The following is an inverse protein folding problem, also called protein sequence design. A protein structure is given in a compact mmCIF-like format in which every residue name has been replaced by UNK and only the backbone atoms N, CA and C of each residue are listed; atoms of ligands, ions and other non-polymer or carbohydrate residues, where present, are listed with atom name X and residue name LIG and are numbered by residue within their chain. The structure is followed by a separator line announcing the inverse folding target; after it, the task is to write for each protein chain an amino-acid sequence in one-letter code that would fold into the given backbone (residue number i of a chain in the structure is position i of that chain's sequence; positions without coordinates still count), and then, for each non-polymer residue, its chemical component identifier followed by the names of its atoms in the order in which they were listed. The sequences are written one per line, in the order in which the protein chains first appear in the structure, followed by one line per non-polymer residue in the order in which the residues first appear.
data_IF_137505788698
#
_entry.id   IF_137505788698
#
_cell.length_a   1.000
_cell.length_b   1.000
_cell.length_c   1.000
_cell.angle_alpha   90.00
_cell.angle_beta   90.00
_cell.angle_gamma   90.00
#
_symmetry.space_group_name_H-M   'P 1'
#
loop_
_entity.id
_entity.type
_entity.pdbx_description
1 polymer ?
#
# COMPACT_ATOMS: atom_id res chain seq x y z
N UNK A 1 9.99 -21.06 11.21
CA UNK A 1 9.72 -19.73 12.36
C UNK A 1 8.88 -18.62 11.84
N UNK A 2 7.85 -18.25 12.48
CA UNK A 2 7.16 -17.30 12.16
C UNK A 2 7.71 -15.93 11.58
N UNK A 3 8.04 -15.14 10.86
CA UNK A 3 8.49 -13.86 10.75
C UNK A 3 7.85 -12.97 9.95
N UNK A 4 8.17 -11.34 9.66
CA UNK A 4 7.88 -10.28 9.11
C UNK A 4 9.01 -9.66 8.64
N UNK A 5 8.75 -8.44 7.89
CA UNK A 5 9.99 -7.31 7.60
C UNK A 5 9.18 -6.04 7.57
N UNK A 6 9.95 -5.13 7.77
CA UNK A 6 9.96 -3.47 7.66
C UNK A 6 11.18 -3.53 5.95
N UNK A 7 11.05 -2.53 5.44
CA UNK A 7 11.54 -2.15 4.28
C UNK A 7 11.16 -0.47 4.51
N UNK A 8 12.45 0.17 3.91
CA UNK A 8 12.36 1.59 3.47
C UNK A 8 13.09 1.31 1.72
N UNK A 9 11.99 2.62 1.07
CA UNK A 9 12.02 2.50 -0.37
C UNK A 9 13.17 3.49 -0.43
N UNK A 10 13.74 3.71 -1.81
CA UNK A 10 14.63 4.41 -2.58
C UNK A 10 13.45 5.64 -2.77
N UNK A 11 14.36 6.78 -3.24
CA UNK A 11 13.53 8.36 -3.66
C UNK A 11 12.45 7.90 -4.81
N UNK A 12 13.63 6.89 -5.56
CA UNK A 12 12.91 7.33 -7.51
C UNK A 12 11.80 5.78 -7.06
N UNK A 13 11.60 5.39 -6.60
CA UNK A 13 11.21 3.51 -5.99
C UNK A 13 10.26 3.41 -5.24
N UNK A 14 9.14 4.18 -4.85
CA UNK A 14 8.04 4.31 -4.05
C UNK A 14 8.54 5.94 -2.82
N UNK A 15 10.00 5.56 -2.61
CA UNK A 15 9.80 6.59 -1.52
C UNK A 15 9.48 6.69 -0.49
N UNK A 16 9.00 7.60 0.50
CA UNK A 16 8.93 7.46 2.12
C UNK A 16 9.18 8.82 2.35
N UNK A 17 8.46 8.83 3.71
CA UNK A 17 8.89 10.27 4.94
C UNK A 17 9.74 11.16 4.58
N UNK A 18 10.51 10.23 4.89
CA UNK A 18 11.93 10.72 4.93
C UNK A 18 12.63 10.19 3.67
N UNK A 19 12.93 10.12 2.85
CA UNK A 19 13.55 9.33 1.26
C UNK A 19 14.49 10.40 0.93
N UNK A 20 14.35 11.46 0.81
CA UNK A 20 15.16 12.80 0.31
C UNK A 20 15.67 13.11 1.37
N UNK A 21 15.41 13.82 2.49
CA UNK A 21 16.06 14.08 3.91
C UNK A 21 17.54 13.18 3.93
N UNK A 22 17.16 11.89 4.12
CA UNK A 22 18.30 10.97 4.14
C UNK A 22 18.71 9.84 2.92
N UNK A 23 18.10 10.85 1.10
CA UNK A 23 18.60 10.13 0.08
C UNK A 23 18.37 8.61 0.66
N UNK A 24 17.67 7.99 0.67
CA UNK A 24 16.97 6.73 1.10
C UNK A 24 17.54 5.89 0.20
N UNK A 25 18.03 4.50 0.47
CA UNK A 25 18.37 3.56 0.11
C UNK A 25 17.22 2.27 0.07
N UNK A 26 17.38 1.53 -0.93
CA UNK A 26 16.39 0.16 0.02
C UNK A 26 16.78 -1.28 0.55
N UNK A 27 16.33 -0.72 1.96
CA UNK A 27 16.60 -1.56 2.94
C UNK A 27 16.01 -1.98 3.42
N UNK A 28 15.87 -3.23 4.23
CA UNK A 28 14.93 -4.12 4.95
C UNK A 28 15.72 -4.67 6.26
N UNK A 29 14.31 -4.32 7.10
CA UNK A 29 14.73 -5.42 8.50
C UNK A 29 13.75 -6.67 8.43
N UNK A 30 13.99 -7.70 9.15
CA UNK A 30 13.63 -8.91 9.12
C UNK A 30 13.47 -9.25 10.48
N UNK A 31 12.33 -9.22 11.02
CA UNK A 31 11.71 -9.61 12.15
C UNK A 31 10.95 -11.20 12.31
N UNK A 32 11.54 -11.81 13.50
CA UNK A 32 11.04 -13.38 13.73
C UNK A 32 10.45 -12.95 15.03
N UNK A 33 8.95 -13.85 15.06
CA UNK A 33 8.13 -13.67 16.24
C UNK A 33 8.15 -15.03 17.19
N UNK A 34 8.04 -14.60 18.14
CA UNK A 34 8.14 -15.49 19.25
C UNK A 34 6.80 -15.25 20.23
N UNK A 35 5.79 -15.77 19.83
CA UNK A 35 4.59 -15.64 20.56
C UNK A 35 3.79 -14.02 20.31
N UNK A 36 3.96 -13.08 21.31
CA UNK A 36 3.69 -11.39 20.90
C UNK A 36 4.65 -10.73 20.54
N UNK A 37 5.67 -11.34 20.44
CA UNK A 37 7.11 -10.57 20.65
C UNK A 37 7.54 -10.32 19.41
N UNK A 38 7.84 -9.59 19.07
CA UNK A 38 9.36 -9.38 17.79
C UNK A 38 10.40 -8.77 18.01
N UNK A 39 11.34 -9.50 17.80
CA UNK A 39 13.00 -9.24 17.88
C UNK A 39 13.52 -9.53 16.13
N UNK A 40 14.42 -8.59 15.65
CA UNK A 40 15.26 -8.52 14.61
C UNK A 40 16.85 -8.70 14.88
N UNK A 41 17.14 -9.44 13.51
CA UNK A 41 18.91 -9.55 13.59
C UNK A 41 19.43 -8.70 13.25
N UNK A 42 18.92 -7.90 12.61
CA UNK A 42 19.30 -6.67 11.99
C UNK A 42 19.39 -5.01 13.09
N UNK A 43 18.62 -5.34 14.08
CA UNK A 43 18.96 -4.29 15.14
C UNK A 43 18.92 -4.88 16.44
N UNK A 44 19.81 -4.90 16.89
CA UNK A 44 20.27 -5.62 18.07
C UNK A 44 19.92 -5.03 19.39
N UNK A 45 19.41 -5.81 20.32
CA UNK A 45 18.93 -5.17 21.84
C UNK A 45 17.42 -4.60 21.90
N UNK A 46 16.39 -4.85 20.44
CA UNK A 46 15.05 -4.59 20.48
C UNK A 46 14.63 -5.59 20.18
N UNK A 47 13.23 -6.01 21.64
CA UNK A 47 12.17 -6.40 21.56
C UNK A 47 10.96 -5.95 21.96
N UNK A 48 9.77 -6.05 20.88
CA UNK A 48 8.51 -5.27 21.68
C UNK A 48 7.94 -6.59 20.91
N UNK A 49 6.05 -6.15 22.32
CA UNK A 49 5.19 -6.60 21.84
C UNK A 49 4.53 -5.87 20.11
N UNK A 50 3.95 -7.32 19.64
CA UNK A 50 3.21 -6.78 18.62
C UNK A 50 1.73 -6.58 18.76
N UNK A 51 1.39 -5.48 18.45
CA UNK A 51 -0.11 -5.20 17.93
C UNK A 51 -0.61 -5.88 16.73
N UNK A 52 -0.82 -6.37 16.22
CA UNK A 52 -1.20 -7.35 15.23
C UNK A 52 -3.08 -6.70 14.89
N UNK A 53 -3.01 -6.33 13.65
CA UNK A 53 -3.70 -5.19 12.97
C UNK A 53 -4.06 -4.90 11.39
N UNK A 54 -5.24 -5.43 10.35
CA UNK A 54 -5.14 -5.42 9.02
C UNK A 54 -4.75 -3.76 9.12
N UNK A 55 -3.50 -3.73 7.69
CA UNK A 55 -3.50 -2.19 7.09
C UNK A 55 -4.32 -1.99 6.34
N UNK A 56 -5.04 -2.75 5.81
CA UNK A 56 -5.99 -2.58 4.98
C UNK A 56 -7.17 -3.82 4.79
N UNK A 57 -8.67 -3.14 4.83
CA UNK A 57 -9.45 -3.78 5.26
C UNK A 57 -10.10 -2.22 4.40
N UNK A 58 -11.86 -2.88 3.62
CA UNK A 58 -12.85 -1.83 3.28
C UNK A 58 -13.69 -2.66 2.45
N UNK A 59 -15.02 -2.18 1.61
CA UNK A 59 -15.47 -2.55 0.54
C UNK A 59 -15.41 -2.04 -0.92
N UNK A 60 -16.27 -3.29 -1.84
CA UNK A 60 -15.98 -2.18 -2.81
C UNK A 60 -16.40 -1.45 -3.29
N UNK A 61 -15.93 -0.12 -3.92
CA UNK A 61 -17.07 0.97 -4.08
C UNK A 61 -18.12 1.06 -4.92
N UNK A 62 -18.79 1.52 -4.70
CA UNK A 62 -19.84 2.02 -6.00
C UNK A 62 -18.91 2.70 -7.06
N UNK A 63 -19.52 2.76 -8.33
CA UNK A 63 -19.38 2.96 -9.90
C UNK A 63 -18.77 4.81 -10.22
N UNK A 64 -19.73 5.36 -9.15
CA UNK A 64 -19.89 6.72 -9.18
C UNK A 64 -18.29 6.92 -8.11
N UNK A 65 -18.82 6.10 -6.83
CA UNK A 65 -16.99 6.40 -6.27
C UNK A 65 -15.75 6.26 -6.97
N UNK A 66 -15.69 5.12 -7.69
CA UNK A 66 -14.34 4.46 -8.23
C UNK A 66 -14.12 5.93 -9.23
N UNK A 67 -15.09 6.21 -10.16
CA UNK A 67 -15.19 7.73 -10.53
C UNK A 67 -14.59 8.65 -10.21
N UNK A 68 -15.09 9.55 -9.09
CA UNK A 68 -14.86 9.61 -8.59
C UNK A 68 -13.11 9.84 -8.16
N UNK A 69 -12.98 9.00 -7.85
CA UNK A 69 -11.47 8.74 -7.31
C UNK A 69 -10.75 8.85 -8.45
N UNK A 70 -10.64 8.26 -9.33
CA UNK A 70 -9.86 8.35 -10.81
C UNK A 70 -9.93 9.52 -11.53
N UNK A 71 -11.00 10.43 -11.43
CA UNK A 71 -10.78 11.71 -11.73
C UNK A 71 -10.28 12.60 -10.99
N UNK A 72 -10.11 12.56 -9.47
CA UNK A 72 -9.62 13.04 -8.80
C UNK A 72 -7.84 13.22 -8.35
N UNK A 73 -7.63 11.75 -8.75
CA UNK A 73 -6.15 11.16 -8.47
C UNK A 73 -5.47 11.34 -9.87
N UNK A 74 -6.34 11.56 -10.96
CA UNK A 74 -5.39 11.32 -12.46
C UNK A 74 -5.15 13.03 -12.53
N UNK A 75 -6.02 13.78 -11.89
CA UNK A 75 -5.71 15.53 -12.13
C UNK A 75 -5.02 15.99 -11.01
N UNK A 76 -4.43 15.27 -10.16
CA UNK A 76 -3.57 15.39 -9.16
C UNK A 76 -1.94 14.83 -9.98
N UNK A 77 -2.25 14.20 -10.18
CA UNK A 77 -1.38 13.30 -11.50
C UNK A 77 -0.73 14.49 -11.99
N UNK A 78 -1.43 15.30 -13.46
CA UNK A 78 -1.53 15.92 -14.12
C UNK A 78 -1.03 17.25 -13.65
N UNK A 79 -1.10 18.29 -12.72
CA UNK A 79 -1.11 18.96 -11.92
C UNK A 79 0.70 18.99 -11.21
N UNK A 80 1.50 17.66 -11.25
CA UNK A 80 2.09 16.79 -10.63
C UNK A 80 3.17 15.92 -11.83
N UNK A 81 3.07 16.20 -12.90
CA UNK A 81 3.70 15.44 -13.30
C UNK A 81 4.94 14.37 -13.92
N UNK A 82 5.74 15.73 -12.97
CA UNK A 82 7.21 15.94 -13.17
C UNK A 82 7.75 15.03 -11.43
N UNK A 83 7.00 14.43 -10.46
CA UNK A 83 7.12 14.60 -9.13
C UNK A 83 7.58 13.20 -8.87
N UNK A 84 8.85 13.59 -8.07
CA UNK A 84 9.18 12.50 -7.25
C UNK A 84 9.60 12.63 -5.85
N UNK A 85 8.78 11.18 -5.18
CA UNK A 85 7.95 10.32 -5.40
C UNK A 85 6.49 10.64 -6.18
N UNK A 86 6.12 9.82 -7.09
CA UNK A 86 4.92 10.39 -7.58
C UNK A 86 3.78 10.67 -6.22
N UNK A 87 2.96 11.41 -7.00
CA UNK A 87 1.57 11.74 -5.55
C UNK A 87 0.50 10.63 -6.12
N UNK A 88 0.39 9.88 -6.91
CA UNK A 88 -0.58 9.11 -6.64
C UNK A 88 -0.74 7.99 -7.92
N UNK A 89 -0.78 7.05 -8.43
CA UNK A 89 -1.11 5.95 -9.07
C UNK A 89 -2.01 5.19 -9.78
N UNK A 90 -2.12 5.67 -11.34
CA UNK A 90 -3.45 5.65 -11.79
C UNK A 90 -4.00 4.30 -11.91
N UNK A 91 -4.45 3.71 -12.52
CA UNK A 91 -5.25 2.62 -12.76
C UNK A 91 -4.22 1.71 -13.47
N UNK A 92 -3.62 0.39 -13.16
CA UNK A 92 -2.70 -0.34 -13.76
C UNK A 92 -2.74 -1.62 -13.95
N UNK A 93 -3.35 -1.80 -15.50
CA UNK A 93 -3.48 -3.14 -15.76
C UNK A 93 -2.85 -4.40 -15.79
N UNK A 94 -1.39 -4.26 -15.12
CA UNK A 94 -0.11 -5.00 -15.49
C UNK A 94 -0.57 -5.67 -13.40
N UNK A 95 -0.25 -6.38 -13.70
CA UNK A 95 -0.86 -7.31 -12.28
C UNK A 95 -2.06 -7.08 -11.60
N UNK A 96 -3.19 -6.49 -12.89
CA UNK A 96 -4.38 -6.91 -12.28
C UNK A 96 -4.99 -8.40 -11.30
N UNK A 97 -5.93 -8.55 -10.65
CA UNK A 97 -6.50 -9.43 -10.33
C UNK A 97 -7.88 -9.66 -9.23
N UNK A 98 -8.69 -10.03 -9.99
CA UNK A 98 -9.82 -9.90 -9.66
C UNK A 98 -10.76 -11.53 -8.52
N UNK A 99 -9.84 -12.89 -8.60
CA UNK A 99 -10.17 -13.35 -8.11
C UNK A 99 -11.26 -13.92 -8.38
N UNK A 100 -12.13 -14.18 -9.63
CA UNK A 100 -12.96 -14.43 -10.20
C UNK A 100 -13.10 -14.58 -11.73
N UNK A 101 -13.66 -15.68 -12.19
CA UNK A 101 -14.10 -15.94 -13.89
C UNK A 101 -14.67 -15.20 -14.34
N UNK A 102 -14.14 -14.28 -15.14
CA UNK A 102 -14.89 -13.09 -15.59
C UNK A 102 -14.43 -13.21 -17.27
N UNK A 103 -15.30 -12.80 -17.72
CA UNK A 103 -15.51 -12.85 -19.41
C UNK A 103 -14.59 -11.79 -19.67
N UNK A 104 -13.52 -11.55 -20.45
CA UNK A 104 -12.37 -11.06 -20.81
C UNK A 104 -13.00 -9.47 -20.99
N UNK A 105 -13.76 -9.61 -21.75
CA UNK A 105 -14.26 -7.87 -21.95
C UNK A 105 -14.61 -6.97 -20.56
N UNK A 106 -14.76 -7.88 -19.53
CA UNK A 106 -15.34 -7.09 -18.26
C UNK A 106 -13.83 -6.80 -17.23
N UNK A 107 -12.83 -8.35 -17.55
CA UNK A 107 -11.26 -8.04 -17.24
C UNK A 107 -11.21 -7.02 -17.28
N UNK A 108 -10.90 -6.72 -18.83
CA UNK A 108 -9.78 -5.45 -19.64
C UNK A 108 -10.76 -4.34 -19.10
N UNK A 109 -11.94 -4.39 -18.53
CA UNK A 109 -12.67 -2.75 -17.57
C UNK A 109 -12.07 -2.49 -16.56
N UNK A 110 -12.29 -3.54 -15.69
CA UNK A 110 -11.75 -3.52 -14.35
C UNK A 110 -10.03 -2.98 -14.83
N UNK A 111 -9.27 -3.80 -15.18
CA UNK A 111 -7.90 -3.59 -15.57
C UNK A 111 -7.78 -1.98 -15.85
N UNK A 112 -8.55 -1.42 -16.62
CA UNK A 112 -8.38 -0.08 -17.18
C UNK A 112 -8.89 0.97 -16.01
N UNK A 113 -10.07 0.53 -15.27
CA UNK A 113 -10.81 1.62 -14.80
C UNK A 113 -10.56 1.33 -13.13
N UNK A 114 -9.90 -0.01 -12.63
CA UNK A 114 -9.77 -0.47 -11.11
C UNK A 114 -8.73 0.29 -10.56
N UNK A 115 -9.26 0.86 -9.44
CA UNK A 115 -7.96 2.44 -8.48
C UNK A 115 -7.35 1.45 -7.59
N UNK A 116 -5.95 1.37 -7.97
CA UNK A 116 -4.96 0.86 -6.99
C UNK A 116 -5.06 1.20 -5.72
N UNK A 117 -4.78 -0.20 -4.74
CA UNK A 117 -5.29 -0.06 -3.36
C UNK A 117 -4.44 0.75 -2.67
N UNK A 118 -3.77 0.99 -2.89
CA UNK A 118 -2.15 1.98 -2.45
C UNK A 118 -2.98 3.34 -1.20
N UNK A 119 -3.83 4.23 -1.57
CA UNK A 119 -4.30 4.99 -0.39
C UNK A 119 -5.39 4.51 -0.14
N UNK A 120 -5.94 5.12 1.59
CA UNK A 120 -7.21 4.91 2.22
C UNK A 120 -7.84 5.69 1.57
N UNK A 121 -8.98 5.62 1.58
CA UNK A 121 -10.67 6.43 0.70
C UNK A 121 -11.61 6.16 1.35
N UNK A 122 -12.87 6.85 1.53
CA UNK A 122 -13.82 6.52 1.70
C UNK A 122 -14.67 5.68 2.35
N UNK A 123 -14.18 4.22 1.92
CA UNK A 123 -14.47 3.00 1.81
C UNK A 123 -13.98 2.35 3.06
N UNK A 124 -12.69 2.94 3.60
CA UNK A 124 -11.50 2.17 4.14
C UNK A 124 -10.65 1.58 3.32
N UNK A 125 -10.29 0.88 2.85
CA UNK A 125 -8.73 0.25 2.31
C UNK A 125 -8.29 0.35 3.19
N UNK A 126 -6.52 0.83 2.41
CA UNK A 126 -5.45 0.92 2.91
C UNK A 126 -5.16 2.35 4.29
N UNK A 127 -5.89 2.40 4.78
CA UNK A 127 -5.72 3.37 6.45
C UNK A 127 -4.48 2.89 7.06
N UNK A 128 -3.77 2.06 7.21
CA UNK A 128 -2.64 1.44 8.34
C UNK A 128 -3.53 2.24 9.59
N UNK A 129 -4.34 2.04 10.07
CA UNK A 129 -4.60 2.63 11.25
C UNK A 129 -4.29 1.68 12.55
N UNK A 130 -3.20 1.85 13.34
CA UNK A 130 -2.71 1.02 14.57
C UNK A 130 -3.72 0.33 14.98
N UNK A 131 -4.68 1.42 15.29
CA UNK A 131 -5.24 1.32 16.87
C UNK A 131 -6.80 -0.04 16.57
N UNK A 132 -7.09 -0.39 15.08
CA UNK A 132 -7.98 -1.92 14.81
C UNK A 132 -7.08 -2.73 15.49
N UNK A 133 -6.26 -2.90 16.19
CA UNK A 133 -6.00 -3.99 16.99
C UNK A 133 -6.97 -5.48 17.08
N UNK A 134 -6.58 -6.59 16.79
CA UNK A 134 -7.64 -8.37 16.93
C UNK A 134 -7.60 -7.82 18.77
N UNK A 135 -8.49 -7.77 19.05
CA UNK A 135 -8.73 -7.90 20.48
C UNK A 135 -8.56 -9.28 20.79
#
# INVERSE_FOLDING_TARGET
MPWGYTGIFELENGGGLFAREFNSKACKAIWDFNGIYATSRHIPGVRFAGVSHPGLIGTAPSAELLATWNKREGELIAAHADAVPPVAFPPEPKGTYVGQDLHKDVLEKIAKEGARTIPGREHGGNCDVSSDGLS
#
